data_IF_968405609416
#
_entry.id   IF_968405609416
#
_cell.length_a   1.000
_cell.length_b   1.000
_cell.length_c   1.000
_cell.angle_alpha   90.00
_cell.angle_beta   90.00
_cell.angle_gamma   90.00
#
_symmetry.space_group_name_H-M   'P 1'
#
loop_
_entity.id
_entity.type
_entity.pdbx_description
1 polymer ?
#
# COMPACT_ATOMS: atom_id res chain seq x y z
N UNK A 1 7.42 0.76 16.61
CA UNK A 1 7.98 -0.32 16.03
C UNK A 1 6.99 -1.39 17.08
N UNK A 2 7.15 -1.61 18.32
CA UNK A 2 6.30 -1.97 19.19
C UNK A 2 4.49 -1.72 19.06
N UNK A 3 4.32 -0.53 18.98
CA UNK A 3 2.63 -0.17 18.27
C UNK A 3 2.34 -1.38 17.52
N UNK A 4 2.96 -1.57 15.82
CA UNK A 4 2.43 -2.53 15.38
C UNK A 4 2.66 -4.06 16.08
N UNK A 5 3.55 -4.48 16.46
CA UNK A 5 3.74 -5.87 17.23
C UNK A 5 2.55 -6.18 18.29
N UNK A 6 1.85 -5.14 18.48
CA UNK A 6 0.87 -5.84 19.33
C UNK A 6 -0.37 -4.90 19.02
N UNK A 7 -0.93 -4.48 18.02
CA UNK A 7 -2.04 -3.98 17.47
C UNK A 7 -2.74 -5.12 16.90
N UNK A 8 -4.31 -4.88 17.62
CA UNK A 8 -5.13 -5.75 17.23
C UNK A 8 -6.13 -4.81 15.90
N UNK A 9 -7.07 -6.25 15.24
CA UNK A 9 -7.56 -5.55 14.54
C UNK A 9 -7.60 -5.02 12.86
N UNK A 10 -6.24 -5.64 12.87
CA UNK A 10 -5.84 -5.47 11.03
C UNK A 10 -6.47 -6.19 10.27
N UNK A 11 -7.01 -7.65 11.10
CA UNK A 11 -7.80 -8.79 10.45
C UNK A 11 -9.18 -8.09 9.58
N UNK A 12 -9.65 -7.62 10.52
CA UNK A 12 -11.03 -6.77 10.24
C UNK A 12 -10.91 -5.59 9.62
N UNK A 13 -9.48 -4.56 9.25
CA UNK A 13 -9.43 -3.63 8.78
C UNK A 13 -9.30 -4.52 7.35
N UNK A 14 -8.64 -4.74 7.09
CA UNK A 14 -8.01 -5.68 6.01
C UNK A 14 -9.13 -6.53 5.15
N UNK A 15 -9.93 -6.97 6.15
CA UNK A 15 -10.97 -7.85 5.23
C UNK A 15 -12.13 -6.46 4.93
N UNK A 16 -11.93 -5.92 5.80
CA UNK A 16 -13.34 -4.86 5.10
C UNK A 16 -12.50 -3.73 3.66
N UNK A 17 -11.39 -3.59 3.77
CA UNK A 17 -10.90 -3.11 2.68
C UNK A 17 -10.23 -3.21 1.31
N UNK A 18 -9.66 -5.08 1.77
CA UNK A 18 -9.29 -5.23 0.62
C UNK A 18 -10.52 -6.18 -0.17
N UNK A 19 -10.73 -5.73 -1.65
CA UNK A 19 -11.80 -5.58 -2.57
C UNK A 19 -11.68 -7.30 -2.89
N UNK A 20 -10.66 -7.46 -3.18
CA UNK A 20 -10.06 -8.81 -4.02
C UNK A 20 -9.30 -10.05 -2.82
N UNK A 21 -9.41 -11.40 -3.40
CA UNK A 21 -9.04 -12.41 -2.17
C UNK A 21 -7.90 -12.45 -3.01
N UNK A 22 -7.87 -12.62 -4.17
CA UNK A 22 -6.54 -12.81 -4.57
C UNK A 22 -5.60 -11.64 -5.38
N UNK A 23 -5.95 -10.22 -4.66
CA UNK A 23 -5.51 -9.11 -5.07
C UNK A 23 -3.41 -8.88 -4.78
N UNK A 24 -3.08 -8.15 -5.52
CA UNK A 24 -1.79 -7.87 -5.77
C UNK A 24 -1.81 -6.78 -4.45
N UNK A 25 -0.64 -6.45 -4.21
CA UNK A 25 -0.30 -5.67 -2.97
C UNK A 25 1.22 -5.33 -2.85
N UNK A 26 1.74 -4.36 -2.04
CA UNK A 26 2.95 -4.25 -2.13
C UNK A 26 2.96 -3.65 -0.45
N UNK A 27 4.08 -3.94 0.25
CA UNK A 27 3.97 -3.67 1.38
C UNK A 27 5.49 -3.10 1.66
N UNK A 28 5.77 -2.04 1.89
CA UNK A 28 6.97 -1.19 2.71
C UNK A 28 7.35 -1.14 3.74
N UNK A 29 8.46 -1.65 3.98
CA UNK A 29 9.35 -2.09 5.29
C UNK A 29 10.51 -1.56 5.55
N UNK A 30 10.75 -1.11 7.01
CA UNK A 30 11.87 0.38 6.87
C UNK A 30 13.47 -0.69 6.78
N UNK A 31 13.45 -1.75 7.12
CA UNK A 31 14.59 -2.62 6.88
C UNK A 31 14.50 -4.28 7.19
N UNK A 32 15.57 -4.92 6.70
CA UNK A 32 15.41 -6.12 6.70
C UNK A 32 14.46 -7.21 7.99
N UNK A 33 15.02 -6.79 9.28
CA UNK A 33 14.46 -6.78 10.71
C UNK A 33 13.31 -6.83 10.60
N UNK A 34 12.77 -5.40 10.56
CA UNK A 34 11.51 -5.26 10.31
C UNK A 34 10.81 -6.46 9.00
N UNK A 35 10.99 -6.04 7.86
CA UNK A 35 10.17 -6.81 6.74
C UNK A 35 10.18 -8.41 7.63
N UNK A 36 10.96 -9.00 7.93
CA UNK A 36 11.35 -10.68 8.43
C UNK A 36 9.75 -10.43 9.74
N UNK A 37 9.85 -9.54 10.46
CA UNK A 37 8.63 -9.54 11.81
C UNK A 37 7.55 -9.08 10.80
N UNK A 38 7.15 -8.35 10.07
CA UNK A 38 5.91 -8.37 9.50
C UNK A 38 5.94 -9.56 8.47
N UNK A 39 6.27 -9.80 7.97
CA UNK A 39 5.92 -11.14 6.86
C UNK A 39 5.29 -12.28 7.92
N UNK A 40 6.16 -12.60 9.42
CA UNK A 40 5.79 -13.63 10.55
C UNK A 40 4.24 -13.20 11.02
N UNK A 41 4.07 -12.23 10.70
CA UNK A 41 2.73 -11.67 10.91
C UNK A 41 1.51 -11.68 10.05
N UNK A 42 1.88 -11.39 8.77
CA UNK A 42 1.20 -11.58 7.41
C UNK A 42 0.10 -13.08 7.33
N UNK A 43 0.27 -14.12 8.35
CA UNK A 43 -0.76 -15.17 8.55
C UNK A 43 -1.72 -14.98 9.56
N UNK A 44 -1.87 -14.60 10.78
CA UNK A 44 -2.47 -13.45 11.29
C UNK A 44 -3.11 -12.11 11.02
N UNK A 45 -2.61 -11.23 10.00
CA UNK A 45 -3.41 -10.36 10.02
C UNK A 45 -4.06 -10.15 7.91
N UNK A 46 -3.77 -11.33 7.43
CA UNK A 46 -4.85 -11.87 6.45
C UNK A 46 -5.79 -12.43 6.70
N UNK A 47 -5.93 -13.40 7.99
CA UNK A 47 -6.32 -14.25 7.86
C UNK A 47 -7.87 -14.48 7.65
N UNK A 48 -8.47 -13.60 7.20
CA UNK A 48 -10.09 -13.47 6.85
C UNK A 48 -10.05 -13.08 5.54
N UNK A 49 -9.03 -12.96 4.88
CA UNK A 49 -8.76 -12.79 3.41
C UNK A 49 -8.24 -14.15 2.49
N UNK A 50 -7.05 -14.58 3.46
CA UNK A 50 -6.53 -15.82 2.63
C UNK A 50 -5.52 -15.87 3.83
N UNK A 51 -5.95 -17.47 4.55
CA UNK A 51 -5.09 -18.17 5.53
C UNK A 51 -3.41 -18.47 4.97
N UNK A 52 -3.00 -18.44 3.98
CA UNK A 52 -1.70 -18.73 3.46
C UNK A 52 -1.06 -17.67 1.74
N UNK A 53 -1.45 -16.18 2.44
CA UNK A 53 -1.07 -15.30 1.29
C UNK A 53 0.38 -15.73 0.86
N UNK A 54 0.15 -15.57 -0.69
CA UNK A 54 1.97 -15.73 -0.94
C UNK A 54 2.43 -14.63 -0.78
N UNK A 55 3.84 -14.63 -0.63
CA UNK A 55 5.32 -13.49 0.24
C UNK A 55 5.95 -13.42 -1.05
N UNK A 56 6.70 -12.56 -1.39
CA UNK A 56 7.71 -11.98 -2.22
C UNK A 56 8.50 -10.93 -1.64
N UNK A 57 9.43 -11.43 -0.68
CA UNK A 57 10.62 -10.45 -0.17
C UNK A 57 11.50 -10.10 -1.12
N UNK A 58 11.61 -8.73 -1.84
CA UNK A 58 12.28 -8.11 -1.91
C UNK A 58 13.08 -7.20 -1.87
N UNK A 59 14.29 -6.79 -1.26
CA UNK A 59 15.55 -5.77 -1.05
C UNK A 59 16.17 -6.15 -1.67
N UNK A 60 17.21 -4.85 -1.19
CA UNK A 60 18.57 -4.41 -2.14
C UNK A 60 19.87 -5.33 -1.75
N UNK A 61 20.70 -5.88 -2.77
CA UNK A 61 21.69 -6.49 -2.28
C UNK A 61 20.98 -8.54 -1.99
N UNK A 62 19.76 -8.56 -2.33
CA UNK A 62 19.34 -9.81 -2.40
C UNK A 62 19.55 -10.92 -4.00
N UNK A 63 20.43 -12.00 -3.87
CA UNK A 63 20.69 -12.26 -5.47
C UNK A 63 19.25 -12.58 -5.63
N UNK A 64 18.20 -12.87 -4.62
CA UNK A 64 17.06 -13.84 -5.53
C UNK A 64 16.33 -12.43 -5.91
N UNK A 65 16.00 -11.24 -5.66
CA UNK A 65 14.92 -10.33 -5.45
C UNK A 65 14.76 -10.18 -6.90
N UNK A 66 15.72 -10.10 -7.97
CA UNK A 66 14.96 -10.44 -9.43
C UNK A 66 14.15 -11.15 -9.73
N UNK A 67 14.19 -12.42 -9.14
CA UNK A 67 13.31 -13.62 -9.48
C UNK A 67 12.33 -13.71 -8.75
N UNK A 68 12.18 -13.33 -7.58
CA UNK A 68 11.23 -12.78 -6.61
C UNK A 68 10.28 -11.88 -6.98
N UNK A 69 10.61 -10.88 -7.41
CA UNK A 69 9.57 -9.60 -8.00
C UNK A 69 8.96 -10.40 -9.72
N UNK A 70 9.78 -11.04 -10.14
CA UNK A 70 9.04 -11.69 -11.23
C UNK A 70 7.91 -12.56 -11.53
N UNK A 71 8.44 -13.56 -10.29
CA UNK A 71 7.64 -14.35 -9.97
C UNK A 71 6.01 -13.82 -8.86
N UNK A 72 6.13 -12.65 -8.35
CA UNK A 72 5.04 -11.93 -8.09
C UNK A 72 4.35 -11.33 -9.10
N UNK A 73 5.22 -10.85 -10.02
CA UNK A 73 4.46 -10.48 -11.38
C UNK A 73 3.75 -11.17 -11.92
N UNK A 74 4.38 -12.92 -12.04
CA UNK A 74 3.47 -13.72 -12.78
C UNK A 74 2.48 -14.57 -12.15
N UNK A 75 2.33 -14.31 -10.83
CA UNK A 75 1.69 -14.93 -9.72
C UNK A 75 0.02 -14.48 -10.26
N UNK A 76 -0.73 -15.37 -10.67
CA UNK A 76 -2.44 -15.56 -11.38
C UNK A 76 -2.89 -16.44 -10.50
N UNK A 77 -1.84 -17.26 -9.52
CA UNK A 77 -3.10 -17.94 -8.38
C UNK A 77 -4.45 -17.28 -7.40
N UNK A 78 -4.88 -17.91 -7.55
CA UNK A 78 -6.26 -17.46 -6.25
C UNK A 78 -6.16 -16.89 -5.24
N UNK A 79 -4.46 -17.02 -4.70
CA UNK A 79 -3.89 -16.50 -3.05
C UNK A 79 -4.05 -14.66 -3.21
N UNK A 80 -4.23 -14.36 -2.17
CA UNK A 80 -3.10 -12.86 -1.92
C UNK A 80 -1.83 -13.10 -2.10
N UNK A 81 -1.69 -11.95 -2.91
CA UNK A 81 -0.57 -11.84 -3.17
C UNK A 81 0.35 -10.43 -2.45
N UNK A 82 1.46 -11.00 -1.81
CA UNK A 82 2.10 -9.59 -0.93
C UNK A 82 3.65 -9.87 -1.14
N UNK A 83 4.01 -8.10 -1.79
CA UNK A 83 5.33 -8.01 -2.38
C UNK A 83 5.93 -7.22 -1.01
N UNK A 84 6.69 -7.82 -0.13
CA UNK A 84 7.16 -7.03 1.04
C UNK A 84 8.42 -6.60 0.28
N UNK A 85 8.42 -5.33 0.82
CA UNK A 85 10.20 -4.37 -0.17
C UNK A 85 10.71 -3.09 0.96
N UNK A 86 12.17 -3.47 0.38
CA UNK A 86 12.54 -2.07 1.15
C UNK A 86 13.31 -1.28 0.25
N UNK A 87 13.25 -0.14 -0.11
CA UNK A 87 13.61 0.78 -1.04
C UNK A 87 13.85 0.85 -2.43
N UNK A 88 13.68 -0.79 -2.40
CA UNK A 88 13.98 -1.05 -4.26
C UNK A 88 13.32 -0.54 -5.53
N UNK A 89 11.52 0.13 -4.95
CA UNK A 89 10.95 0.76 -6.08
C UNK A 89 10.98 2.17 -6.31
N UNK A 90 12.36 2.28 -6.18
CA UNK A 90 12.76 3.69 -6.21
C UNK A 90 13.09 3.92 -7.41
N UNK A 91 13.62 3.21 -8.13
CA UNK A 91 13.78 3.48 -10.03
C UNK A 91 13.00 2.20 -10.50
N UNK A 92 12.14 2.78 -11.52
CA UNK A 92 11.49 2.59 -13.21
C UNK A 92 10.97 1.10 -12.48
N UNK A 93 10.49 0.58 -11.45
CA UNK A 93 9.81 -0.71 -11.57
C UNK A 93 8.52 -0.73 -11.59
N UNK A 94 7.58 -0.89 -12.74
CA UNK A 94 6.42 -0.94 -13.18
C UNK A 94 6.16 -2.42 -12.78
N UNK A 95 4.95 -2.20 -11.84
CA UNK A 95 3.64 -3.84 -11.52
C UNK A 95 2.94 -3.49 -12.27
N UNK A 96 2.16 -3.70 -13.17
CA UNK A 96 0.49 -4.11 -13.87
C UNK A 96 0.02 -4.70 -12.38
N UNK A 97 -1.10 -4.36 -12.30
CA UNK A 97 -2.51 -5.23 -11.50
C UNK A 97 -2.66 -4.73 -10.17
N UNK A 98 -1.70 -3.81 -9.36
CA UNK A 98 -1.15 -3.92 -8.32
C UNK A 98 -2.12 -3.06 -7.46
N UNK A 99 -3.47 -3.63 -6.72
CA UNK A 99 -4.80 -3.29 -5.99
C UNK A 99 -4.17 -1.97 -5.05
N UNK A 100 -3.14 -2.25 -4.40
CA UNK A 100 -2.64 -1.02 -3.11
C UNK A 100 -1.34 -1.78 -2.61
N UNK A 101 -1.24 -0.11 -1.79
CA UNK A 101 0.23 -0.61 -0.88
C UNK A 101 -0.13 -0.45 0.67
N UNK A 102 0.77 -1.14 1.24
CA UNK A 102 0.60 -0.93 2.63
C UNK A 102 1.86 -0.26 3.33
N UNK A 103 1.73 0.69 4.20
CA UNK A 103 2.94 1.29 4.50
C UNK A 103 3.08 0.83 6.25
N UNK A 104 4.21 0.38 6.12
CA UNK A 104 4.34 -0.18 7.37
C UNK A 104 5.42 0.98 7.93
N UNK A 105 6.43 1.32 7.38
CA UNK A 105 7.77 2.41 7.56
C UNK A 105 7.06 3.78 7.85
N UNK A 106 7.67 4.58 8.71
CA UNK A 106 7.50 5.90 8.60
C UNK A 106 8.49 6.82 7.62
N UNK A 107 7.55 7.83 6.62
CA UNK A 107 8.74 8.38 5.63
C UNK A 107 8.18 9.79 6.23
N UNK A 108 9.35 10.20 5.51
CA UNK A 108 10.21 11.92 6.37
C UNK A 108 10.01 12.89 5.27
N UNK A 109 10.20 11.71 3.91
CA UNK A 109 9.99 12.86 2.52
C UNK A 109 8.86 12.22 1.87
N UNK A 110 8.18 13.57 1.57
CA UNK A 110 7.18 14.22 0.58
C UNK A 110 7.00 13.49 -0.58
N UNK A 111 8.13 13.35 -1.03
CA UNK A 111 8.62 12.94 -2.48
C UNK A 111 8.78 11.63 -2.80
N UNK A 112 9.15 10.46 -1.42
CA UNK A 112 9.36 9.56 -1.26
C UNK A 112 8.03 9.06 -1.11
N UNK A 113 6.97 9.51 -0.12
CA UNK A 113 5.93 9.12 0.59
C UNK A 113 5.19 9.19 -0.95
N UNK A 114 5.03 10.30 -2.47
CA UNK A 114 4.41 9.61 -3.20
C UNK A 114 4.96 9.10 -3.99
N UNK A 115 6.00 8.83 -4.40
CA UNK A 115 6.46 7.68 -5.16
C UNK A 115 6.03 6.23 -4.91
N UNK A 116 5.87 5.99 -3.62
CA UNK A 116 5.10 4.89 -3.33
C UNK A 116 3.52 4.41 -3.45
N UNK A 117 3.33 5.67 -3.17
CA UNK A 117 1.78 5.66 -3.70
C UNK A 117 1.52 5.61 -4.95
N UNK A 118 2.41 6.79 -5.84
CA UNK A 118 2.07 6.84 -7.42
C UNK A 118 2.27 5.25 -8.04
N UNK A 119 3.41 4.50 -7.07
CA UNK A 119 3.24 2.87 -7.54
C UNK A 119 1.56 1.93 -7.97
N UNK A 120 1.27 2.47 -7.29
CA UNK A 120 0.06 1.47 -6.83
C UNK A 120 -1.17 2.56 -7.76
N UNK A 121 -0.68 3.42 -7.65
CA UNK A 121 -2.10 4.40 -8.08
C UNK A 121 -2.27 4.48 -9.89
N UNK A 122 -0.32 4.30 -10.80
CA UNK A 122 -0.08 4.18 -11.79
C UNK A 122 -0.22 2.57 -12.09
N UNK A 123 -0.26 1.55 -11.46
CA UNK A 123 -0.26 0.37 -11.71
C UNK A 123 -1.54 -0.58 -11.40
N UNK A 124 -2.43 0.32 -11.08
CA UNK A 124 -4.22 -0.39 -11.22
C UNK A 124 -4.31 0.03 -12.60
N UNK A 125 -4.83 -1.10 -13.24
CA UNK A 125 -6.37 -0.80 -14.65
C UNK A 125 -7.58 -0.64 -13.75
N UNK A 126 -7.72 -0.89 -12.61
CA UNK A 126 -8.84 -0.33 -11.74
C UNK A 126 -9.24 0.66 -11.27
N UNK A 127 -10.07 1.62 -11.42
CA UNK A 127 -10.46 2.52 -10.58
C UNK A 127 -10.31 2.60 -9.21
N UNK A 128 -9.97 1.38 -8.22
CA UNK A 128 -10.52 1.84 -6.56
C UNK A 128 -8.64 1.19 -6.32
N UNK A 129 -7.59 1.60 -6.41
CA UNK A 129 -6.67 1.66 -5.51
C UNK A 129 -6.47 1.80 -4.12
N UNK A 130 -6.60 0.99 -3.09
CA UNK A 130 -6.16 1.02 -1.48
C UNK A 130 -4.86 1.71 -0.92
N UNK A 131 -4.27 2.54 -0.41
CA UNK A 131 -3.59 2.66 0.37
C UNK A 131 -3.98 2.47 1.89
N UNK A 132 -3.47 1.37 2.28
CA UNK A 132 -3.49 1.39 3.71
C UNK A 132 -2.30 2.10 4.86
N UNK A 133 -2.08 3.35 5.40
CA UNK A 133 -0.86 3.89 5.69
C UNK A 133 -1.07 4.01 7.40
N UNK A 134 -0.53 2.92 7.80
CA UNK A 134 -0.22 2.09 9.18
C UNK A 134 0.05 2.99 10.24
N UNK A 135 1.01 3.52 9.55
CA UNK A 135 1.85 4.77 10.27
C UNK A 135 1.72 6.49 10.10
N UNK A 136 0.72 6.68 10.03
CA UNK A 136 -0.21 7.72 9.46
C UNK A 136 1.10 8.81 8.76
N UNK A 137 1.77 8.30 7.61
CA UNK A 137 2.35 9.56 7.16
C UNK A 137 1.90 10.38 6.09
N UNK A 138 0.01 10.73 6.44
CA UNK A 138 -0.79 11.07 5.63
C UNK A 138 -0.46 12.57 6.57
N UNK A 139 -1.24 12.21 8.14
CA UNK A 139 -0.82 12.97 9.05
C UNK A 139 0.18 14.11 9.34
N UNK A 140 1.53 13.23 8.71
CA UNK A 140 2.63 13.73 9.28
C UNK A 140 3.15 14.44 8.15
N UNK A 141 3.26 14.37 7.12
CA UNK A 141 3.63 14.88 5.97
C UNK A 141 2.77 15.97 5.11
N UNK A 142 1.39 15.44 5.25
CA UNK A 142 0.57 16.88 4.24
C UNK A 142 -1.18 16.55 5.09
N UNK A 143 -1.76 18.16 4.94
CA UNK A 143 -2.79 18.10 5.30
C UNK A 143 -3.32 16.73 4.23
N UNK A 144 -4.58 16.34 4.62
CA UNK A 144 -5.80 16.21 3.19
C UNK A 144 -5.91 16.37 2.28
N UNK A 145 -6.15 18.08 2.68
CA UNK A 145 -6.52 19.11 1.48
C UNK A 145 -5.78 19.43 0.93
N UNK A 146 -4.69 19.06 1.02
CA UNK A 146 -3.33 19.32 0.30
C UNK A 146 -2.97 18.32 -0.56
N UNK A 147 -3.20 17.38 -0.33
CA UNK A 147 -3.05 16.14 -1.29
C UNK A 147 -4.31 16.09 -2.50
N UNK A 148 -5.45 16.14 -2.30
CA UNK A 148 -6.42 17.06 -2.80
C UNK A 148 -6.16 17.90 -3.79
N UNK A 149 -5.64 19.06 -3.35
CA UNK A 149 -5.32 19.91 -4.44
C UNK A 149 -4.24 19.24 -5.34
N UNK A 150 -2.98 18.84 -4.83
CA UNK A 150 -2.00 18.23 -5.83
C UNK A 150 -2.22 17.72 -6.57
N UNK A 151 -3.46 16.56 -6.27
CA UNK A 151 -4.21 15.74 -7.05
C UNK A 151 -4.77 16.62 -8.98
N UNK A 152 -5.76 17.51 -8.16
CA UNK A 152 -6.38 18.27 -9.13
C UNK A 152 -5.61 19.11 -9.90
N UNK A 153 -4.16 19.63 -9.02
CA UNK A 153 -3.17 20.43 -10.48
C UNK A 153 -2.57 19.07 -11.20
N UNK A 154 -2.21 18.63 -10.86
CA UNK A 154 -1.91 17.13 -11.78
C UNK A 154 -2.50 17.07 -12.73
N UNK A 155 -3.94 16.65 -12.15
CA UNK A 155 -5.14 15.96 -13.31
C UNK A 155 -5.28 17.04 -14.72
N UNK A 156 -5.42 18.38 -13.76
CA UNK A 156 -5.45 19.43 -15.02
C UNK A 156 -4.21 19.74 -15.46
N UNK A 157 -2.95 19.37 -15.52
CA UNK A 157 -2.22 19.39 -16.42
C UNK A 157 -2.29 17.89 -17.23
N UNK A 158 -2.21 17.05 -17.06
CA UNK A 158 -2.59 15.96 -18.00
C UNK A 158 -3.99 16.12 -18.46
N UNK A 159 -4.45 17.06 -18.49
CA UNK A 159 -5.61 17.25 -19.25
C UNK A 159 -5.56 18.15 -20.37
N UNK A 160 -4.62 19.42 -19.99
CA UNK A 160 -3.98 20.59 -20.82
C UNK A 160 -3.04 19.73 -21.83
N UNK A 161 -2.47 19.08 -21.51
CA UNK A 161 -0.89 18.06 -22.09
C UNK A 161 -2.06 17.06 -23.29
N UNK A 162 -3.42 17.46 -23.16
CA UNK A 162 -4.07 15.58 -23.72
C UNK A 162 -4.11 14.42 -23.70
N UNK A 163 -3.27 14.39 -22.41
CA UNK A 163 -3.15 12.91 -22.02
C UNK A 163 -4.00 12.68 -20.61
N UNK A 164 -5.64 12.79 -21.14
CA UNK A 164 -6.33 12.28 -20.41
C UNK A 164 -6.63 10.67 -19.74
N UNK A 165 -5.82 9.91 -20.65
CA UNK A 165 -5.98 8.27 -20.38
C UNK A 165 -5.05 7.96 -19.27
N UNK A 166 -4.17 8.67 -18.88
CA UNK A 166 -3.14 9.13 -17.94
C UNK A 166 -3.69 9.31 -16.72
N UNK A 167 -4.92 10.15 -16.36
CA UNK A 167 -5.50 10.55 -15.23
C UNK A 167 -5.97 8.78 -14.63
N UNK A 168 -5.96 8.26 -13.39
CA UNK A 168 -6.15 7.16 -13.21
C UNK A 168 -6.76 7.50 -12.20
N UNK A 169 -6.62 8.43 -10.80
CA UNK A 169 -7.83 8.87 -10.06
C UNK A 169 -7.66 10.28 -9.78
N UNK A 170 -9.31 10.84 -10.02
CA UNK A 170 -9.35 12.37 -9.92
C UNK A 170 -9.68 12.58 -8.12
N UNK A 171 -10.28 11.45 -7.71
CA UNK A 171 -10.92 11.40 -6.42
C UNK A 171 -10.32 10.70 -5.48
N UNK A 172 -10.23 10.93 -3.85
CA UNK A 172 -9.85 9.66 -2.72
C UNK A 172 -10.64 9.60 -1.50
N UNK A 173 -11.28 8.89 -0.76
CA UNK A 173 -11.70 8.51 0.81
C UNK A 173 -10.48 9.01 1.41
N UNK A 174 -10.20 9.63 2.19
CA UNK A 174 -9.68 8.91 3.43
C UNK A 174 -11.15 8.65 4.77
N UNK A 175 -10.53 6.89 5.24
CA UNK A 175 -10.93 6.57 6.33
C UNK A 175 -10.10 6.58 7.63
N UNK A 176 -10.37 7.29 8.27
CA UNK A 176 -9.92 7.05 9.63
C UNK A 176 -10.49 6.33 10.67
N UNK A 177 -9.79 4.84 10.73
CA UNK A 177 -9.96 3.90 11.35
C UNK A 177 -10.33 4.04 12.85
N UNK A 178 -8.76 4.77 13.41
CA UNK A 178 -8.65 4.72 15.00
C UNK A 178 -9.71 6.03 15.32
N UNK A 179 -9.64 6.86 14.56
CA UNK A 179 -10.95 8.22 14.79
C UNK A 179 -12.30 7.41 14.87
N UNK A 180 -12.94 6.72 14.03
CA UNK A 180 -14.12 6.19 13.88
C UNK A 180 -14.13 5.22 15.35
N UNK A 181 -13.14 4.10 15.60
CA UNK A 181 -13.10 3.69 16.85
C UNK A 181 -13.67 4.22 17.98
N UNK A 182 -12.61 5.17 18.17
CA UNK A 182 -12.82 5.74 19.17
C UNK A 182 -14.43 6.86 19.28
N UNK A 183 -14.70 6.99 18.46
CA UNK A 183 -16.09 7.95 18.30
C UNK A 183 -17.04 6.83 18.51
N UNK A 184 -17.14 5.61 18.70
CA UNK A 184 -17.74 4.44 18.88
C UNK A 184 -17.85 4.23 20.84
N UNK A 185 -16.83 4.12 21.29
CA UNK A 185 -16.48 4.13 22.58
C UNK A 185 -17.07 5.35 23.34
N UNK A 186 -16.87 7.05 22.85
CA UNK A 186 -17.52 7.98 23.08
C UNK A 186 -18.99 7.53 23.24
N UNK A 187 -19.49 6.71 22.38
CA UNK A 187 -21.12 6.90 22.03
C UNK A 187 -22.10 5.59 23.26
N UNK A 188 -20.89 5.21 24.02
CA UNK A 188 -21.14 3.61 24.68
C UNK A 188 -21.50 4.15 26.16
#
# INVERSE_FOLDING_TARGET
RRALENAEGFDEMFNRHMNNRDGKYIVFCSNYEHMTEMIGKASEWFSKIDKSPHIYPVYSNDPEASREFADFKADESGHLKLLYCIDMLNEGVHVEDVEGVILLRPTVSPIVYKQQIGRALSASKRKDSVIFDIVLNIENLYSIGTIEEEMQIAASYYRFMGQEEEIVHEHFKVTDEVRDCVALFEKL
#
